data_IF_559763266737
#
_entry.id   IF_559763266737
#
_cell.length_a   1.000
_cell.length_b   1.000
_cell.length_c   1.000
_cell.angle_alpha   90.00
_cell.angle_beta   90.00
_cell.angle_gamma   90.00
#
_symmetry.space_group_name_H-M   'P 1'
#
loop_
_entity.id
_entity.type
_entity.pdbx_description
1 polymer ?
#
# COMPACT_ATOMS: atom_id res chain seq x y z
N UNK A 1 31.93 0.02 -22.08
CA UNK A 1 31.19 0.32 -23.59
C UNK A 1 31.39 -0.93 -24.47
N UNK A 2 30.11 -1.53 -24.84
CA UNK A 2 29.55 -2.42 -25.65
C UNK A 2 29.28 -2.07 -27.16
N UNK A 3 29.77 -1.98 -28.01
CA UNK A 3 29.40 -2.14 -29.39
C UNK A 3 27.80 -3.15 -29.51
N UNK A 4 26.84 -2.22 -29.91
CA UNK A 4 25.91 -2.71 -30.32
C UNK A 4 25.20 -2.71 -31.34
N UNK A 5 24.37 -3.67 -32.15
CA UNK A 5 23.80 -3.11 -33.50
C UNK A 5 22.13 -2.97 -33.05
N UNK A 6 21.47 -1.72 -33.85
CA UNK A 6 19.95 -2.09 -33.93
C UNK A 6 19.59 -1.82 -35.17
N UNK A 7 18.52 -2.51 -35.71
CA UNK A 7 17.66 -2.11 -36.99
C UNK A 7 16.72 -0.50 -37.08
N UNK A 8 17.18 0.42 -37.34
CA UNK A 8 16.37 1.84 -37.61
C UNK A 8 15.73 1.72 -38.96
N UNK A 9 14.65 1.83 -39.00
CA UNK A 9 13.74 2.41 -40.18
C UNK A 9 14.07 3.75 -41.02
N UNK A 10 14.18 4.07 -41.84
CA UNK A 10 15.00 5.20 -42.51
C UNK A 10 14.07 5.84 -43.53
N UNK A 11 14.00 6.33 -44.47
CA UNK A 11 13.21 6.61 -45.40
C UNK A 11 14.27 6.28 -46.43
N UNK A 12 14.24 5.72 -47.89
CA UNK A 12 15.14 5.03 -48.48
C UNK A 12 14.95 5.51 -49.96
N UNK A 13 13.68 6.19 -49.97
CA UNK A 13 13.37 6.68 -51.49
C UNK A 13 12.04 7.30 -51.08
N UNK A 14 11.32 7.55 -52.15
CA UNK A 14 9.76 8.35 -52.24
C UNK A 14 9.35 7.80 -53.43
N UNK A 15 8.10 6.87 -53.68
CA UNK A 15 7.17 7.04 -54.57
C UNK A 15 6.20 8.15 -55.14
N UNK A 16 5.98 8.47 -56.06
CA UNK A 16 4.66 9.58 -56.42
C UNK A 16 3.24 8.65 -57.36
N UNK A 17 2.53 8.52 -56.60
CA UNK A 17 0.66 7.95 -56.62
C UNK A 17 0.21 9.32 -56.78
N UNK A 18 -0.91 9.59 -57.75
CA UNK A 18 -1.97 9.97 -57.81
C UNK A 18 -1.79 11.72 -57.45
N UNK A 19 -0.67 12.33 -57.47
CA UNK A 19 -0.27 13.69 -57.36
C UNK A 19 0.21 13.80 -55.65
N UNK A 20 0.69 12.55 -55.11
CA UNK A 20 0.87 12.45 -53.78
C UNK A 20 2.44 11.72 -53.07
N UNK A 21 3.34 11.86 -53.20
CA UNK A 21 4.51 11.51 -52.81
C UNK A 21 4.53 10.95 -51.17
N UNK A 22 4.76 9.49 -51.32
CA UNK A 22 4.78 8.75 -50.29
C UNK A 22 6.02 8.49 -49.80
N UNK A 23 6.46 8.39 -48.49
CA UNK A 23 7.99 7.69 -48.39
C UNK A 23 8.13 6.52 -48.36
N UNK A 24 9.29 5.62 -49.25
CA UNK A 24 9.21 4.01 -49.15
C UNK A 24 10.30 4.25 -47.83
N UNK A 25 10.07 2.92 -47.20
CA UNK A 25 10.55 2.84 -45.81
C UNK A 25 11.75 1.56 -46.02
N UNK A 26 12.96 1.53 -45.48
CA UNK A 26 14.14 0.76 -45.50
C UNK A 26 14.31 0.24 -43.98
N UNK A 27 15.41 -1.09 -43.75
CA UNK A 27 16.19 -0.98 -42.54
C UNK A 27 16.98 -0.68 -42.94
N UNK A 28 18.10 0.30 -42.16
CA UNK A 28 19.30 0.59 -41.44
C UNK A 28 20.03 -0.44 -40.52
N UNK A 29 21.30 -1.05 -40.70
CA UNK A 29 21.76 -1.39 -39.38
C UNK A 29 22.88 -0.59 -38.66
N UNK A 30 22.39 0.14 -37.50
CA UNK A 30 23.28 1.40 -36.92
C UNK A 30 23.92 1.15 -35.90
N UNK A 31 25.58 1.05 -35.69
CA UNK A 31 26.02 0.64 -34.57
C UNK A 31 26.08 1.91 -33.73
N UNK A 32 25.58 1.50 -32.32
CA UNK A 32 26.08 2.30 -31.13
C UNK A 32 26.73 1.89 -29.90
N UNK A 33 27.54 2.72 -29.19
CA UNK A 33 27.65 2.36 -27.64
C UNK A 33 26.63 2.48 -26.57
N UNK A 34 26.81 1.46 -25.76
CA UNK A 34 26.11 1.14 -25.06
C UNK A 34 27.30 1.11 -23.52
N UNK A 35 27.18 1.83 -22.31
CA UNK A 35 27.97 1.69 -21.21
C UNK A 35 27.69 0.02 -21.04
N UNK A 36 28.43 -0.64 -20.49
CA UNK A 36 28.41 -2.25 -20.21
C UNK A 36 28.18 -1.88 -18.53
N UNK A 37 27.27 -1.85 -18.08
CA UNK A 37 26.60 -1.41 -16.26
C UNK A 37 26.79 -3.20 -15.76
N UNK A 38 27.65 -3.85 -15.86
CA UNK A 38 27.42 -4.87 -15.09
C UNK A 38 26.48 -4.34 -13.72
N UNK A 39 25.76 -5.08 -13.40
CA UNK A 39 24.54 -5.07 -12.13
C UNK A 39 24.01 -3.41 -11.80
N UNK A 40 23.10 -3.67 -10.98
CA UNK A 40 22.58 -2.21 -9.64
C UNK A 40 23.43 -1.70 -9.81
N UNK A 41 23.47 -0.40 -9.80
CA UNK A 41 24.29 -0.05 -8.24
C UNK A 41 22.79 0.85 -7.56
N UNK A 42 22.98 0.18 -6.52
CA UNK A 42 21.67 0.43 -5.07
C UNK A 42 22.20 1.96 -5.07
N UNK A 43 21.39 3.39 -5.54
CA UNK A 43 20.77 4.42 -5.58
C UNK A 43 20.55 4.80 -3.92
N UNK A 44 20.37 3.83 -3.29
CA UNK A 44 19.36 4.33 -2.01
C UNK A 44 20.65 4.01 -1.03
N UNK A 45 20.83 5.29 -0.07
CA UNK A 45 21.74 4.88 1.41
C UNK A 45 20.21 4.01 1.99
N UNK A 46 20.61 2.58 2.00
CA UNK A 46 19.50 2.07 2.85
C UNK A 46 19.98 2.02 3.95
N UNK A 47 19.31 1.90 5.16
CA UNK A 47 19.78 2.67 6.28
C UNK A 47 20.11 1.31 7.18
N UNK A 48 20.94 1.02 8.33
CA UNK A 48 21.71 0.27 8.79
C UNK A 48 20.42 -0.70 9.62
N UNK A 49 19.18 -0.24 9.94
CA UNK A 49 18.25 -1.00 10.57
C UNK A 49 17.57 -1.18 9.65
N UNK A 50 17.73 -1.21 7.83
CA UNK A 50 16.75 -2.09 7.28
C UNK A 50 16.81 -3.49 7.27
N UNK A 51 15.71 -4.31 7.15
CA UNK A 51 15.55 -5.48 7.05
C UNK A 51 14.67 -6.05 5.82
N UNK A 52 15.05 -7.20 4.97
CA UNK A 52 14.08 -7.95 3.82
C UNK A 52 13.26 -9.00 4.13
N UNK A 53 13.71 -9.27 5.80
CA UNK A 53 13.07 -10.67 6.20
C UNK A 53 11.60 -10.22 6.79
N UNK A 54 10.59 -11.15 5.36
CA UNK A 54 9.44 -10.70 6.19
C UNK A 54 8.83 -10.66 7.51
N UNK A 55 7.49 -10.45 8.07
CA UNK A 55 7.31 -10.50 9.39
C UNK A 55 6.65 -12.00 8.94
N UNK A 56 7.04 -13.03 10.55
CA UNK A 56 6.09 -14.39 10.33
C UNK A 56 4.40 -13.69 10.41
N UNK A 57 3.48 -14.57 9.93
CA UNK A 57 2.43 -14.14 10.24
C UNK A 57 1.50 -15.62 11.07
N UNK A 58 1.01 -15.68 11.82
CA UNK A 58 0.35 -14.59 12.78
C UNK A 58 1.19 -13.81 13.42
N UNK A 59 0.97 -12.66 13.57
CA UNK A 59 2.17 -12.03 14.45
C UNK A 59 1.24 -10.62 14.85
N UNK A 60 0.83 -10.48 16.27
CA UNK A 60 0.06 -9.56 16.86
C UNK A 60 1.18 -7.97 17.44
N UNK A 61 2.28 -8.67 17.81
CA UNK A 61 3.23 -7.09 18.56
C UNK A 61 4.64 -8.44 18.24
N UNK A 62 4.87 -7.82 16.62
CA UNK A 62 5.88 -7.93 16.43
C UNK A 62 7.03 -7.00 16.69
N UNK A 63 8.17 -7.32 17.51
CA UNK A 63 9.21 -6.57 17.28
C UNK A 63 10.80 -6.62 17.19
N UNK A 64 11.45 -6.49 16.37
CA UNK A 64 12.70 -6.96 15.29
C UNK A 64 13.87 -7.08 15.94
N UNK A 65 14.22 -8.16 17.07
CA UNK A 65 16.10 -7.56 17.31
C UNK A 65 16.78 -8.98 17.34
N UNK A 66 17.88 -8.89 17.09
CA UNK A 66 18.68 -9.35 17.08
C UNK A 66 18.88 -10.33 15.54
N UNK A 67 18.44 -9.24 14.75
CA UNK A 67 17.96 -9.91 13.20
C UNK A 67 17.06 -10.99 12.74
N UNK A 68 15.88 -10.61 13.81
CA UNK A 68 14.84 -12.03 13.66
C UNK A 68 13.69 -11.15 14.33
N UNK A 69 12.26 -11.58 13.78
CA UNK A 69 11.19 -10.94 13.79
C UNK A 69 10.69 -12.07 15.52
N UNK A 70 10.77 -10.96 16.90
CA UNK A 70 10.00 -11.72 17.86
C UNK A 70 8.29 -11.71 17.91
N UNK A 71 7.63 -12.39 18.52
CA UNK A 71 6.62 -12.33 18.99
C UNK A 71 6.17 -11.74 20.48
N UNK A 72 6.27 -10.60 20.86
CA UNK A 72 5.80 -10.16 22.42
C UNK A 72 4.73 -10.06 22.58
N UNK A 73 3.37 -10.61 22.01
CA UNK A 73 2.38 -10.45 22.83
C UNK A 73 2.20 -11.26 23.80
N UNK A 74 1.79 -11.05 25.06
CA UNK A 74 1.25 -12.06 26.00
C UNK A 74 0.23 -12.75 26.07
N UNK A 75 -0.12 -13.66 26.85
CA UNK A 75 -1.39 -14.70 26.52
C UNK A 75 -2.58 -14.00 26.67
N UNK A 76 -2.59 -13.39 27.88
CA UNK A 76 -3.38 -12.69 28.20
C UNK A 76 -4.19 -11.27 27.69
N UNK A 77 -2.93 -10.14 26.87
CA UNK A 77 -3.61 -9.56 25.68
C UNK A 77 -4.11 -10.07 24.22
N UNK A 78 -3.39 -11.25 24.15
CA UNK A 78 -4.07 -12.14 23.10
C UNK A 78 -5.59 -12.37 23.27
N UNK A 79 -5.77 -13.17 24.37
CA UNK A 79 -7.05 -13.61 24.54
C UNK A 79 -8.10 -12.57 25.30
N UNK A 80 -7.98 -10.84 25.37
CA UNK A 80 -8.52 -9.87 24.93
C UNK A 80 -8.68 -9.19 23.69
N UNK A 81 -8.26 -9.63 22.65
CA UNK A 81 -7.80 -9.40 21.51
C UNK A 81 -9.18 -10.30 20.90
N UNK A 82 -9.08 -11.47 21.29
CA UNK A 82 -10.25 -12.68 21.12
C UNK A 82 -11.20 -12.67 21.68
N UNK A 83 -11.18 -11.45 22.09
CA UNK A 83 -13.05 -11.34 23.25
C UNK A 83 -13.98 -11.13 22.58
N UNK A 84 -15.48 -11.34 22.40
CA UNK A 84 -16.51 -10.88 21.22
C UNK A 84 -16.49 -9.45 21.92
N UNK A 85 -16.00 -7.93 21.52
CA UNK A 85 -16.14 -6.82 21.44
C UNK A 85 -18.13 -6.93 22.07
N UNK A 86 -17.83 -6.64 23.14
CA UNK A 86 -19.48 -6.36 23.98
C UNK A 86 -19.84 -5.18 22.64
N UNK A 87 -20.78 -5.31 22.33
CA UNK A 87 -20.78 -3.28 21.67
C UNK A 87 -21.65 -2.74 22.48
N UNK A 88 -20.26 -1.65 23.16
CA UNK A 88 -20.79 -0.82 23.74
C UNK A 88 -21.78 0.05 23.31
N UNK A 89 -22.91 0.51 24.18
CA UNK A 89 -23.70 1.33 24.34
C UNK A 89 -23.24 2.88 23.33
N UNK A 90 -23.53 3.13 21.85
CA UNK A 90 -23.05 3.84 21.32
C UNK A 90 -23.72 5.12 22.24
N UNK A 91 -23.26 6.54 21.92
CA UNK A 91 -23.33 8.26 23.05
C UNK A 91 -24.75 7.94 22.16
N UNK A 92 -25.42 7.94 21.48
CA UNK A 92 -27.02 7.72 21.08
C UNK A 92 -27.92 7.42 21.85
N UNK A 93 -27.82 5.76 22.44
CA UNK A 93 -27.45 5.06 23.29
C UNK A 93 -28.18 5.75 24.65
N UNK A 94 -26.63 6.10 24.83
CA UNK A 94 -26.42 6.50 26.91
C UNK A 94 -27.35 7.86 27.11
N UNK A 95 -27.44 8.51 25.57
CA UNK A 95 -28.25 9.79 25.66
C UNK A 95 -29.70 9.22 25.64
N UNK A 96 -30.69 8.35 24.61
CA UNK A 96 -31.55 7.60 25.66
C UNK A 96 -32.06 7.49 26.46
N UNK A 97 -31.40 6.48 26.80
CA UNK A 97 -31.05 6.32 28.50
C UNK A 97 -31.19 7.16 29.79
N UNK A 98 -30.39 7.94 29.45
CA UNK A 98 -30.65 9.25 30.10
C UNK A 98 -32.02 10.25 30.15
N UNK A 99 -32.41 10.71 28.77
CA UNK A 99 -33.94 11.18 28.65
C UNK A 99 -34.93 10.42 29.19
N UNK A 100 -34.58 8.71 29.21
CA UNK A 100 -35.84 7.84 29.75
C UNK A 100 -35.27 8.07 31.10
N UNK A 101 -34.41 7.63 31.54
CA UNK A 101 -34.44 7.84 33.28
C UNK A 101 -35.17 9.42 33.63
N UNK A 102 -35.32 10.62 33.01
CA UNK A 102 -35.02 12.24 33.55
C UNK A 102 -36.70 12.03 33.45
N UNK A 103 -37.51 11.42 32.45
CA UNK A 103 -38.98 11.34 31.91
C UNK A 103 -39.26 10.75 33.33
N UNK A 104 -38.75 9.54 33.54
CA UNK A 104 -39.57 8.47 34.42
C UNK A 104 -39.49 9.11 35.95
N UNK A 105 -38.39 10.09 36.22
CA UNK A 105 -38.47 11.06 37.72
C UNK A 105 -39.31 11.81 37.50
N UNK A 106 -39.50 12.69 36.15
CA UNK A 106 -40.29 13.51 36.02
C UNK A 106 -42.05 13.11 36.65
N UNK A 107 -42.11 11.85 35.72
CA UNK A 107 -43.72 11.45 35.89
C UNK A 107 -43.85 10.89 37.10
N UNK A 108 -43.11 10.27 38.04
CA UNK A 108 -43.25 10.12 39.59
C UNK A 108 -43.35 11.41 40.38
N UNK A 109 -42.73 12.66 39.90
CA UNK A 109 -42.69 13.68 40.81
C UNK A 109 -43.87 14.36 40.30
N UNK A 110 -44.74 14.19 39.29
CA UNK A 110 -46.29 14.57 38.70
C UNK A 110 -47.47 13.92 39.47
N UNK A 111 -47.12 12.49 39.43
CA UNK A 111 -47.62 11.14 39.82
C UNK A 111 -47.43 11.66 41.73
N UNK A 112 -46.66 11.72 42.39
CA UNK A 112 -46.64 12.68 43.83
C UNK A 112 -47.29 13.61 44.17
N UNK A 113 -47.51 14.30 43.16
CA UNK A 113 -48.01 15.69 43.24
C UNK A 113 -49.64 16.02 43.03
N UNK A 114 -50.54 14.83 43.02
CA UNK A 114 -51.50 14.49 43.13
C UNK A 114 -52.44 13.75 44.03
#
# INVERSE_FOLDING_TARGET
>A
MVTKTRIETVVIGTEEADGYKYPIYGNEEVRYEEEDVIGYKDVYDIPDNATEIPLPQPNWKPVFKDGKWIETITQEELDELNKPQIPQPSELDKLKKQQELMQQALDELIISSI
#
